data_IF_267599166438
#
_entry.id   IF_267599166438
#
_cell.length_a   1.000
_cell.length_b   1.000
_cell.length_c   1.000
_cell.angle_alpha   90.00
_cell.angle_beta   90.00
_cell.angle_gamma   90.00
#
_symmetry.space_group_name_H-M   'P 1'
#
loop_
_entity.id
_entity.type
_entity.pdbx_description
1 polymer ?
#
# COMPACT_ATOMS: atom_id res chain seq x y z
N UNK A 1 0.64 7.02 -12.33
CA UNK A 1 -0.07 7.13 -10.70
C UNK A 1 -0.38 5.97 -9.95
N UNK A 2 0.57 5.72 -8.59
CA UNK A 2 0.55 4.41 -8.04
C UNK A 2 -0.39 5.12 -6.58
N UNK A 3 -1.08 4.47 -5.96
CA UNK A 3 -1.88 4.92 -4.91
C UNK A 3 -1.73 3.80 -3.56
N UNK A 4 -1.53 4.46 -2.65
CA UNK A 4 -0.25 3.09 -1.60
C UNK A 4 -1.61 3.05 0.01
N UNK A 5 -1.58 2.36 0.56
CA UNK A 5 -2.37 2.03 1.78
C UNK A 5 -1.91 0.76 1.90
N UNK A 6 -2.08 0.98 3.46
CA UNK A 6 -1.16 -0.42 4.28
C UNK A 6 -2.67 -0.66 5.09
N UNK A 7 -2.63 -2.33 5.33
CA UNK A 7 -3.88 -3.13 5.91
C UNK A 7 -3.42 -3.59 6.94
N UNK A 8 -3.36 -3.66 7.97
CA UNK A 8 -3.50 -4.60 9.64
C UNK A 8 -4.13 -5.59 9.13
N UNK A 9 -3.83 -6.91 9.50
CA UNK A 9 -4.70 -8.12 9.21
C UNK A 9 -4.05 -9.00 10.50
N UNK A 10 -5.21 -10.05 11.23
CA UNK A 10 -5.04 -10.80 12.51
C UNK A 10 -4.00 -12.46 11.81
N UNK A 11 -3.32 -12.33 12.58
CA UNK A 11 -2.50 -13.90 12.63
C UNK A 11 -3.53 -15.12 12.91
N UNK A 12 -3.34 -15.85 12.42
CA UNK A 12 -3.24 -17.29 13.37
C UNK A 12 -2.88 -18.01 13.66
N UNK A 13 -2.87 -18.79 14.24
CA UNK A 13 -1.80 -19.73 15.43
C UNK A 13 -0.72 -20.46 14.43
N UNK A 14 -0.68 -20.21 13.01
CA UNK A 14 -0.07 -20.92 12.27
C UNK A 14 1.60 -19.85 11.97
N UNK A 15 0.94 -18.25 11.77
CA UNK A 15 2.00 -17.52 12.09
C UNK A 15 3.23 -17.89 12.47
N UNK A 16 4.15 -17.62 12.30
CA UNK A 16 5.75 -17.58 12.99
C UNK A 16 6.02 -16.74 13.68
N UNK A 17 6.59 -16.94 14.88
CA UNK A 17 6.98 -16.02 16.08
C UNK A 17 7.51 -14.65 15.52
N UNK A 18 8.23 -14.60 14.48
CA UNK A 18 9.37 -14.07 13.50
C UNK A 18 8.12 -13.29 12.82
N UNK A 19 7.21 -13.69 12.12
CA UNK A 19 6.04 -12.98 11.27
C UNK A 19 5.02 -11.88 12.30
N UNK A 20 5.20 -12.37 13.94
CA UNK A 20 4.02 -11.45 14.27
C UNK A 20 4.80 -10.50 14.70
N UNK A 21 3.81 -9.28 14.86
CA UNK A 21 3.65 -7.86 15.19
C UNK A 21 2.50 -7.33 15.58
N UNK A 22 2.33 -6.49 16.50
CA UNK A 22 1.08 -6.03 16.95
C UNK A 22 1.30 -4.23 16.64
N UNK A 23 -0.06 -4.04 15.82
CA UNK A 23 -0.14 -2.38 15.31
C UNK A 23 -1.12 -1.64 16.35
N UNK A 24 -0.22 -0.78 17.37
CA UNK A 24 -0.99 -0.32 18.48
C UNK A 24 -2.29 0.87 18.10
N UNK A 25 -2.07 1.62 16.95
CA UNK A 25 -3.17 2.14 16.33
C UNK A 25 -4.71 1.24 15.99
N UNK A 26 -4.28 -0.07 15.35
CA UNK A 26 -5.64 -0.89 14.97
C UNK A 26 -5.32 -1.79 16.40
N UNK A 27 -5.21 -2.12 17.15
CA UNK A 27 -4.90 -3.26 18.35
C UNK A 27 -5.25 -4.77 17.95
N UNK A 28 -4.39 -4.80 16.85
CA UNK A 28 -4.04 -5.73 15.65
C UNK A 28 -2.85 -6.73 16.02
N UNK A 29 -2.80 -7.87 16.39
CA UNK A 29 -1.66 -8.21 16.66
C UNK A 29 -1.69 -9.40 15.53
N UNK A 30 -0.87 -9.43 14.66
CA UNK A 30 -0.66 -9.56 12.77
C UNK A 30 0.33 -9.32 12.03
N UNK A 31 0.32 -9.23 10.92
CA UNK A 31 0.54 -8.32 9.92
C UNK A 31 0.46 -7.20 9.30
N UNK A 32 1.01 -6.55 8.87
CA UNK A 32 0.65 -5.16 7.97
C UNK A 32 0.87 -5.88 6.09
N UNK A 33 0.04 -5.82 5.22
CA UNK A 33 0.26 -5.91 4.10
C UNK A 33 -0.11 -4.39 3.15
N UNK A 34 1.42 -3.76 2.50
CA UNK A 34 1.59 -2.67 1.79
C UNK A 34 1.36 -2.95 0.69
N UNK A 35 0.51 -2.12 0.06
CA UNK A 35 -0.30 -2.22 -1.65
C UNK A 35 -0.29 -0.80 -2.30
N UNK A 36 0.56 -1.10 -3.33
CA UNK A 36 0.96 -0.16 -4.44
C UNK A 36 -0.06 -0.62 -5.21
N UNK A 37 -1.53 0.10 -6.08
CA UNK A 37 -2.15 0.23 -6.61
C UNK A 37 -2.22 1.38 -7.84
N UNK A 38 -2.30 0.55 -9.20
CA UNK A 38 -2.70 1.38 -10.42
C UNK A 38 -4.07 2.33 -9.86
N UNK A 39 -4.07 3.36 -11.47
CA UNK A 39 -5.60 3.94 -11.60
C UNK A 39 -6.76 2.89 -11.19
N UNK A 40 -6.66 1.28 -11.80
CA UNK A 40 -7.75 0.77 -11.66
C UNK A 40 -7.92 0.05 -10.62
N UNK A 41 -6.71 -0.48 -9.81
CA UNK A 41 -7.06 -0.79 -8.37
C UNK A 41 -5.97 -1.60 -8.55
N UNK A 42 -5.30 -2.53 -9.44
CA UNK A 42 -4.61 -3.71 -9.72
C UNK A 42 -3.15 -3.24 -8.95
N UNK A 43 -2.90 -4.37 -8.18
CA UNK A 43 -1.66 -3.89 -7.21
C UNK A 43 -0.30 -4.02 -8.52
N UNK A 44 0.65 -2.58 -8.75
CA UNK A 44 1.55 -2.85 -9.16
C UNK A 44 2.96 -3.29 -8.16
N UNK A 45 2.92 -2.91 -6.82
CA UNK A 45 4.03 -3.59 -5.79
C UNK A 45 3.33 -4.01 -4.56
N UNK A 46 3.28 -5.17 -4.30
CA UNK A 46 3.17 -5.54 -2.88
C UNK A 46 4.18 -6.30 -2.06
N UNK A 47 3.62 -5.75 -0.43
CA UNK A 47 4.96 -5.97 0.28
C UNK A 47 4.08 -6.61 1.66
N UNK A 48 4.82 -7.60 2.60
CA UNK A 48 3.97 -8.02 4.08
C UNK A 48 5.30 -7.93 4.86
N UNK A 49 4.99 -6.99 5.88
CA UNK A 49 5.51 -6.97 7.20
C UNK A 49 4.80 -7.11 8.34
N UNK A 50 5.96 -7.52 9.02
CA UNK A 50 5.22 -7.17 10.88
C UNK A 50 4.17 -5.90 11.32
N UNK A 51 3.23 -6.23 11.62
CA UNK A 51 2.11 -5.13 11.65
C UNK A 51 2.68 -3.65 13.01
N UNK A 52 3.74 -4.76 13.71
CA UNK A 52 4.72 -3.22 14.34
C UNK A 52 5.37 -2.52 13.83
N UNK A 53 5.75 -2.64 12.40
CA UNK A 53 6.69 -1.74 11.42
C UNK A 53 6.05 -0.66 11.00
N UNK A 54 6.51 0.23 11.08
CA UNK A 54 5.80 1.73 10.90
C UNK A 54 5.27 1.55 9.18
N UNK A 55 4.29 2.51 8.38
CA UNK A 55 3.89 2.59 7.08
C UNK A 55 4.83 3.23 6.77
N UNK A 56 5.94 4.05 7.10
CA UNK A 56 6.48 4.92 6.52
C UNK A 56 8.17 3.37 5.81
N UNK A 57 8.60 2.83 7.24
CA UNK A 57 9.34 1.51 6.97
C UNK A 57 8.91 0.65 5.74
N UNK A 58 7.62 0.20 6.50
CA UNK A 58 6.86 -0.48 5.01
C UNK A 58 7.01 -0.19 3.94
N UNK A 59 6.71 0.75 3.53
CA UNK A 59 6.66 1.83 1.95
C UNK A 59 7.98 1.55 1.59
N UNK A 60 8.83 1.80 2.18
CA UNK A 60 10.50 2.55 2.05
C UNK A 60 11.21 0.54 1.45
N UNK A 61 10.54 -0.23 3.03
CA UNK A 61 11.00 -1.48 2.15
C UNK A 61 10.50 -2.01 0.89
N UNK A 62 9.34 -1.89 0.56
CA UNK A 62 8.73 -2.35 -0.63
C UNK A 62 9.04 -1.58 -1.84
N UNK A 63 9.28 -0.06 -1.55
CA UNK A 63 10.34 0.27 -3.10
C UNK A 63 11.61 -0.05 -3.45
N UNK A 64 12.50 -0.09 -1.51
CA UNK A 64 14.00 -1.20 -2.20
C UNK A 64 13.73 -2.06 -2.91
N UNK A 65 13.00 -3.13 -2.48
CA UNK A 65 12.94 -4.37 -2.90
C UNK A 65 12.37 -4.43 -4.59
N UNK A 66 12.15 -3.08 -4.92
CA UNK A 66 11.70 -3.37 -6.08
C UNK A 66 12.60 -2.08 -6.47
N UNK A 67 13.53 -1.72 -6.75
CA UNK A 67 14.64 -1.13 -6.72
C UNK A 67 14.69 -1.06 -8.61
N UNK A 68 15.03 -2.15 -9.12
CA UNK A 68 15.24 -2.39 -10.62
C UNK A 68 14.34 -1.85 -11.29
N UNK A 69 13.27 -1.90 -10.97
CA UNK A 69 12.25 -1.04 -11.32
C UNK A 69 12.15 -0.03 -11.84
N UNK A 70 12.72 0.99 -10.66
CA UNK A 70 12.82 2.52 -11.09
C UNK A 70 14.04 2.66 -11.71
N UNK A 71 15.30 2.06 -11.48
CA UNK A 71 16.53 1.97 -12.49
C UNK A 71 16.56 1.89 -14.17
N UNK A 72 15.35 0.48 -14.12
CA UNK A 72 15.22 0.11 -15.64
C UNK A 72 14.25 1.29 -16.40
N UNK A 73 13.60 2.07 -15.44
CA UNK A 73 12.90 3.22 -16.18
C UNK A 73 13.22 3.94 -16.95
N UNK A 74 13.21 4.48 -17.97
CA UNK A 74 13.85 5.76 -18.81
C UNK A 74 13.47 7.00 -18.21
N UNK A 75 14.63 8.01 -18.71
CA UNK A 75 14.71 9.32 -18.27
C UNK A 75 13.31 10.34 -18.86
N UNK A 76 12.54 9.79 -20.33
CA UNK A 76 11.68 10.63 -21.03
C UNK A 76 10.47 10.65 -20.64
N UNK A 77 10.42 9.61 -19.70
CA UNK A 77 9.30 9.53 -19.25
C UNK A 77 8.94 10.07 -17.91
N UNK A 78 7.20 11.14 -18.22
CA UNK A 78 6.60 11.70 -17.10
C UNK A 78 6.87 10.60 -15.76
N UNK A 79 7.13 11.97 -14.61
CA UNK A 79 7.41 10.84 -13.33
C UNK A 79 6.10 10.46 -12.83
N UNK A 80 6.30 9.44 -11.80
CA UNK A 80 5.16 8.55 -11.63
C UNK A 80 5.21 8.86 -10.42
N UNK A 81 3.90 9.64 -10.33
CA UNK A 81 3.29 9.99 -8.77
C UNK A 81 2.37 8.53 -7.85
N UNK A 82 3.61 9.15 -6.57
CA UNK A 82 3.04 7.93 -5.75
C UNK A 82 1.83 8.86 -4.72
N UNK A 83 0.86 8.57 -4.73
CA UNK A 83 -0.34 9.03 -3.52
C UNK A 83 -0.56 8.53 -2.63
N UNK A 84 -0.09 9.17 -1.10
CA UNK A 84 -0.43 8.82 -0.06
C UNK A 84 -0.68 9.08 1.21
N UNK A 85 -1.47 8.28 2.14
CA UNK A 85 -2.28 8.92 3.46
C UNK A 85 -1.27 10.21 4.20
N UNK A 86 -2.01 10.48 5.03
CA UNK A 86 -1.38 11.80 5.86
C UNK A 86 -0.55 10.81 7.19
N UNK A 87 -0.69 9.37 7.26
CA UNK A 87 -0.04 8.79 7.90
C UNK A 87 1.11 8.30 7.70
N UNK A 88 1.74 8.98 6.28
CA UNK A 88 3.25 8.76 5.40
C UNK A 88 3.61 9.91 5.65
N UNK A 89 5.20 9.85 5.51
CA UNK A 89 5.44 11.24 6.24
C UNK A 89 6.80 11.19 4.43
N UNK A 90 6.25 11.65 3.52
CA UNK A 90 7.49 11.92 3.01
C UNK A 90 8.36 12.05 2.69
N UNK A 91 8.61 13.60 3.11
CA UNK A 91 10.06 13.90 3.63
C UNK A 91 11.10 13.06 4.12
N UNK A 92 10.68 12.21 5.15
CA UNK A 92 11.19 10.98 5.60
C UNK A 92 11.76 10.02 4.82
N UNK A 93 10.54 9.14 4.19
CA UNK A 93 10.61 8.57 2.82
C UNK A 93 11.88 8.67 1.85
N UNK A 94 11.97 10.26 1.20
CA UNK A 94 12.56 10.67 0.24
C UNK A 94 14.14 10.74 0.86
N UNK A 95 14.44 10.86 1.78
CA UNK A 95 15.50 11.01 2.31
C UNK A 95 16.35 9.45 2.36
N UNK A 96 15.46 8.36 3.11
CA UNK A 96 16.10 7.08 2.91
C UNK A 96 15.76 6.59 2.13
N UNK A 97 15.01 6.98 0.82
CA UNK A 97 15.09 6.32 -0.69
C UNK A 97 16.37 6.99 -1.37
N UNK A 98 16.90 8.15 -1.02
CA UNK A 98 17.84 8.95 -2.10
C UNK A 98 19.19 8.20 -1.18
N UNK A 99 19.47 8.25 -0.27
CA UNK A 99 20.55 7.45 0.49
C UNK A 99 20.66 5.73 -0.35
N UNK A 100 19.14 5.22 -0.52
CA UNK A 100 19.39 3.57 -1.15
C UNK A 100 19.90 4.35 -2.74
N UNK A 101 19.14 5.53 -3.64
CA UNK A 101 19.20 5.66 -4.98
C UNK A 101 18.72 6.87 -5.30
N UNK A 102 20.24 7.88 -5.47
CA UNK A 102 20.65 8.81 -5.04
C UNK A 102 19.61 9.57 -6.15
N UNK A 103 19.44 9.24 -7.73
CA UNK A 103 18.19 9.87 -8.67
C UNK A 103 16.97 9.22 -8.66
N UNK A 104 16.65 8.92 -7.41
CA UNK A 104 14.90 8.23 -7.42
C UNK A 104 14.39 9.12 -7.41
N UNK A 105 14.36 10.58 -7.17
CA UNK A 105 13.55 11.28 -7.31
C UNK A 105 13.26 12.26 -8.42
N UNK A 106 14.12 12.20 -9.59
CA UNK A 106 14.00 12.64 -10.94
C UNK A 106 12.92 11.81 -11.38
N UNK A 107 12.70 10.28 -11.04
CA UNK A 107 11.48 9.62 -11.40
C UNK A 107 10.67 9.40 -10.68
N UNK A 108 10.08 9.41 -9.38
CA UNK A 108 9.26 9.84 -8.75
C UNK A 108 8.81 10.90 -8.04
N UNK A 109 7.49 10.92 -7.61
CA UNK A 109 7.17 12.27 -6.89
C UNK A 109 5.82 11.55 -6.01
N UNK A 110 6.37 12.42 -4.62
CA UNK A 110 5.07 11.85 -3.65
C UNK A 110 4.10 12.87 -3.42
N UNK A 111 2.91 12.61 -3.74
CA UNK A 111 1.89 13.74 -3.14
C UNK A 111 1.10 13.21 -2.14
N UNK A 112 0.93 13.97 -1.33
CA UNK A 112 -0.31 13.64 -0.01
C UNK A 112 -1.61 14.03 -0.51
N UNK A 113 -2.41 13.31 -0.16
CA UNK A 113 -3.91 13.48 -0.03
C UNK A 113 -4.03 14.44 0.25
N UNK A 114 -5.21 15.60 -0.03
CA UNK A 114 -5.51 16.42 0.26
C UNK A 114 -6.69 15.98 1.82
N UNK A 115 -6.51 16.09 2.86
CA UNK A 115 -7.39 16.02 3.99
C UNK A 115 -7.77 17.39 4.34
N UNK A 116 -9.04 18.18 3.74
CA UNK A 116 -10.15 18.97 3.76
C UNK A 116 -10.27 19.48 5.59
N UNK A 117 -9.53 20.16 5.83
CA UNK A 117 -9.98 20.85 7.26
C UNK A 117 -11.35 20.54 7.83
N UNK A 118 -11.50 21.05 9.33
CA UNK A 118 -12.60 21.13 9.73
C UNK A 118 -13.15 22.64 8.92
N UNK A 119 -12.84 23.69 9.11
CA UNK A 119 -12.56 25.18 8.69
C UNK A 119 -12.80 25.10 6.95
N UNK A 120 -12.37 24.32 6.58
CA UNK A 120 -12.24 24.37 4.86
C UNK A 120 -13.39 23.76 4.81
N UNK A 121 -14.05 22.61 5.54
CA UNK A 121 -14.93 21.85 5.40
C UNK A 121 -16.68 23.05 5.31
N UNK A 122 -16.47 23.98 6.72
CA UNK A 122 -17.41 24.85 6.52
C UNK A 122 -17.48 26.12 5.77
N UNK A 123 -16.04 26.49 4.98
CA UNK A 123 -16.07 27.20 4.23
C UNK A 123 -16.35 26.78 2.77
N UNK A 124 -16.60 25.63 2.23
CA UNK A 124 -16.84 25.19 1.22
C UNK A 124 -18.45 24.57 1.54
N UNK A 125 -19.30 24.82 2.47
CA UNK A 125 -19.94 24.32 2.72
C UNK A 125 -20.32 23.02 3.25
N UNK A 126 -19.49 21.77 2.82
CA UNK A 126 -20.10 20.86 3.16
C UNK A 126 -19.95 20.20 4.50
N UNK A 127 -20.84 19.52 4.49
CA UNK A 127 -21.30 18.93 6.07
C UNK A 127 -20.50 17.28 5.84
N UNK A 128 -20.04 16.75 7.08
CA UNK A 128 -19.76 15.18 6.73
C UNK A 128 -18.74 15.02 5.90
N UNK A 129 -18.77 13.44 5.92
CA UNK A 129 -17.81 13.09 4.59
C UNK A 129 -17.54 13.60 3.42
N UNK A 130 -16.11 13.90 2.98
CA UNK A 130 -15.90 14.65 1.89
C UNK A 130 -15.05 13.59 1.33
N UNK A 131 -15.34 12.89 -0.08
CA UNK A 131 -14.25 11.65 -0.51
C UNK A 131 -13.02 12.41 -1.27
N UNK A 132 -12.33 11.81 -0.90
CA UNK A 132 -11.06 12.75 -1.71
C UNK A 132 -10.82 11.53 -2.75
N UNK A 133 -10.09 12.42 -3.73
CA UNK A 133 -10.29 11.75 -5.51
C UNK A 133 -9.31 10.60 -5.25
N UNK A 134 -9.23 9.99 -5.31
CA UNK A 134 -9.13 8.63 -6.47
C UNK A 134 -8.39 7.61 -5.09
N UNK A 135 -8.63 8.05 -3.79
CA UNK A 135 -8.68 7.36 -2.80
C UNK A 135 -9.26 5.73 -2.35
N UNK A 136 -10.28 6.11 -2.81
CA UNK A 136 -11.30 4.74 -2.79
C UNK A 136 -11.18 3.40 -3.72
N UNK A 137 -10.01 3.74 -4.77
CA UNK A 137 -9.56 2.93 -5.34
C UNK A 137 -8.54 1.76 -4.77
N UNK A 138 -8.00 2.21 -3.79
CA UNK A 138 -7.48 1.17 -3.18
C UNK A 138 -7.78 0.44 -2.35
N UNK A 139 -8.67 1.68 -1.15
CA UNK A 139 -9.67 1.12 -0.23
C UNK A 139 -10.33 0.13 -1.22
N UNK A 140 -11.09 0.23 -2.36
CA UNK A 140 -11.76 -0.96 -3.40
C UNK A 140 -10.90 -2.08 -3.01
N UNK A 141 -9.67 -2.22 -3.91
CA UNK A 141 -8.64 -3.18 -3.76
C UNK A 141 -8.49 -3.88 -2.66
N UNK A 142 -8.40 -3.34 -1.36
CA UNK A 142 -8.32 -3.97 -0.09
C UNK A 142 -9.79 -4.64 0.30
N UNK A 143 -10.85 -4.66 -0.26
CA UNK A 143 -12.23 -4.65 0.03
C UNK A 143 -12.61 -6.25 -1.07
N UNK A 144 -11.48 -6.02 -2.02
CA UNK A 144 -11.83 -7.27 -2.77
C UNK A 144 -10.36 -8.31 -2.18
N UNK A 145 -9.65 -8.37 -1.31
CA UNK A 145 -9.21 -9.10 -0.51
C UNK A 145 -9.72 -9.73 0.29
N UNK A 146 -10.66 -8.83 1.42
CA UNK A 146 -11.18 -8.97 2.25
C UNK A 146 -12.54 -10.42 1.64
N UNK A 147 -13.04 -9.84 0.62
CA UNK A 147 -13.95 -10.81 -0.15
C UNK A 147 -13.42 -12.23 -0.35
N UNK A 148 -12.04 -12.22 -0.44
CA UNK A 148 -11.27 -13.31 -0.84
C UNK A 148 -10.80 -14.06 0.95
N UNK A 149 -11.63 -15.21 0.79
CA UNK A 149 -11.98 -15.99 2.53
C UNK A 149 -10.53 -16.30 2.93
N UNK A 150 -9.48 -16.67 2.10
CA UNK A 150 -8.56 -17.03 2.87
C UNK A 150 -7.24 -15.92 3.00
N UNK A 151 -7.74 -14.60 2.97
CA UNK A 151 -7.12 -13.32 3.48
C UNK A 151 -8.06 -12.47 4.61
N UNK A 152 -9.05 -13.05 4.91
CA UNK A 152 -9.59 -12.41 5.69
C UNK A 152 -9.09 -12.66 6.72
N UNK A 153 -7.92 -13.25 7.18
CA UNK A 153 -6.94 -13.42 8.48
C UNK A 153 -5.46 -13.96 7.67
N UNK A 154 -4.10 -13.49 8.41
CA UNK A 154 -3.17 -14.08 7.90
C UNK A 154 -2.78 -15.48 8.26
N UNK A 155 -3.23 -16.80 7.00
CA UNK A 155 -3.07 -17.82 7.53
C UNK A 155 -1.76 -18.32 7.48
N UNK A 156 -0.97 -17.91 6.71
CA UNK A 156 0.52 -17.90 6.06
C UNK A 156 1.91 -18.07 7.10
N UNK A 157 2.53 -18.74 7.61
CA UNK A 157 3.86 -19.47 8.66
C UNK A 157 4.65 -18.25 8.20
N UNK A 158 5.32 -17.40 7.21
CA UNK A 158 5.95 -16.24 6.73
C UNK A 158 5.20 -15.35 5.88
N UNK A 159 6.44 -13.75 6.12
CA UNK A 159 5.66 -12.94 5.31
C UNK A 159 5.92 -13.10 3.68
N UNK A 160 6.38 -13.90 3.55
CA UNK A 160 6.69 -14.21 1.94
C UNK A 160 5.45 -14.90 1.18
N UNK A 161 5.21 -16.00 2.31
CA UNK A 161 3.63 -16.82 1.33
C UNK A 161 3.00 -16.10 1.67
N UNK A 162 2.37 -14.97 2.72
CA UNK A 162 1.52 -14.07 3.33
C UNK A 162 1.34 -13.20 1.82
N UNK A 163 2.49 -12.58 1.09
CA UNK A 163 2.61 -12.07 0.12
C UNK A 163 2.55 -12.31 -1.29
N UNK A 164 2.66 -13.78 -1.13
CA UNK A 164 2.56 -14.67 -2.23
C UNK A 164 0.73 -15.00 -2.56
N UNK A 165 0.18 -15.13 -1.03
CA UNK A 165 -1.35 -15.72 -1.51
C UNK A 165 -1.94 -14.04 -1.79
N UNK A 166 -1.31 -12.76 -1.45
CA UNK A 166 -1.70 -11.44 -1.99
C UNK A 166 -2.01 -10.95 -3.62
N UNK A 167 -0.54 -11.66 -4.25
CA UNK A 167 -0.42 -11.95 -5.06
C UNK A 167 -1.39 -12.70 -6.02
N UNK A 168 -1.56 -14.00 -5.47
CA UNK A 168 -2.57 -15.16 -5.98
C UNK A 168 -3.89 -14.65 -6.26
N UNK A 169 -4.70 -13.84 -5.09
CA UNK A 169 -5.41 -13.25 -5.59
C UNK A 169 -6.32 -12.06 -6.02
N UNK A 170 -5.25 -11.38 -6.62
CA UNK A 170 -5.48 -10.02 -7.51
C UNK A 170 -5.02 -11.27 -8.76
N UNK A 171 -4.23 -12.32 -9.10
CA UNK A 171 -4.18 -13.15 -10.43
C UNK A 171 -5.37 -13.52 -10.73
N UNK A 172 -6.15 -14.18 -9.21
CA UNK A 172 -7.03 -14.88 -9.80
C UNK A 172 -8.34 -13.55 -10.56
N UNK A 173 -8.29 -12.70 -9.53
CA UNK A 173 -9.17 -11.78 -9.97
C UNK A 173 -9.19 -11.40 -11.28
N UNK A 174 -7.75 -10.80 -11.84
CA UNK A 174 -7.66 -10.81 -13.17
C UNK A 174 -7.97 -11.60 -13.94
N UNK A 175 -7.74 -12.98 -13.99
CA UNK A 175 -8.15 -14.01 -14.93
C UNK A 175 -9.65 -13.84 -15.17
N UNK A 176 -10.41 -13.60 -13.70
CA UNK A 176 -11.51 -13.44 -14.11
C UNK A 176 -12.09 -13.01 -14.97
N UNK A 177 -11.85 -11.56 -14.57
CA UNK A 177 -12.15 -10.62 -15.65
C UNK A 177 -11.89 -10.42 -17.04
N UNK A 178 -10.67 -11.13 -17.55
CA UNK A 178 -10.22 -11.75 -18.76
C UNK A 178 -11.50 -12.76 -19.48
N UNK A 179 -11.60 -13.62 -18.24
CA UNK A 179 -12.61 -14.89 -18.79
C UNK A 179 -13.86 -14.71 -19.31
N UNK A 180 -14.50 -13.12 -18.36
CA UNK A 180 -15.89 -13.26 -18.76
C UNK A 180 -15.81 -12.39 -20.12
N UNK A 181 -15.62 -12.51 -21.63
CA UNK A 181 -15.31 -11.74 -22.58
C UNK A 181 -16.38 -12.71 -23.39
#
# INVERSE_FOLDING_TARGET
>A
MLIIDSQAVKNTCNARIASKGFCHYKATNGIKRHLAVDTLGFPFFTHCTKANVTDDQGLIEMLCQNIDYFKARPLDIAKLTILVDHGYHPDSITQALQEIYPEIMTKVQFEQSAKPSKAEKEAQGKSGFVPVATRWVVERSNAWMERCKSLVKNFEWTLENARAKLNLCFIRLMLKRLATT
#
